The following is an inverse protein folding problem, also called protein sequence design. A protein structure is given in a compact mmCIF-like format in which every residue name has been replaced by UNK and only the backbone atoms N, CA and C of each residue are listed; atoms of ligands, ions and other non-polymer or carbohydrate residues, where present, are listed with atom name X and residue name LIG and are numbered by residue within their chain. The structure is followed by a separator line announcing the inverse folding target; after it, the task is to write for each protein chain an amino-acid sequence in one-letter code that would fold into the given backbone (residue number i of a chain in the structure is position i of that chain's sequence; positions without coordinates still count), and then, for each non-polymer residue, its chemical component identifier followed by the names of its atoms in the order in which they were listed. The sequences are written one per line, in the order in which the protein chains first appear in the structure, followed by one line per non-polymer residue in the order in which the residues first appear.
data_IF_102396846122
#
_entry.id   IF_102396846122
#
_cell.length_a   1.000
_cell.length_b   1.000
_cell.length_c   1.000
_cell.angle_alpha   90.00
_cell.angle_beta   90.00
_cell.angle_gamma   90.00
#
_symmetry.space_group_name_H-M   'P 1'
#
loop_
_entity.id
_entity.type
_entity.pdbx_description
1 polymer ?
#
# COMPACT_ATOMS: atom_id res chain seq x y z
N UNK A 1 -16.04 46.70 39.45
CA UNK A 1 -16.77 45.66 38.62
C UNK A 1 -16.81 44.78 37.61
N UNK A 2 -15.33 45.40 36.67
CA UNK A 2 -14.55 44.45 35.52
C UNK A 2 -13.89 43.49 36.35
N UNK A 3 -13.16 43.65 37.57
CA UNK A 3 -12.89 41.78 38.36
C UNK A 3 -13.55 40.83 37.91
N UNK A 4 -14.89 41.35 38.64
CA UNK A 4 -16.12 40.50 38.94
C UNK A 4 -16.77 39.72 37.84
N UNK A 5 -17.12 40.49 36.96
CA UNK A 5 -16.94 40.19 35.49
C UNK A 5 -16.25 39.12 35.06
N UNK A 6 -14.95 39.27 34.92
CA UNK A 6 -13.10 38.50 34.05
C UNK A 6 -13.56 37.42 35.00
N UNK A 7 -13.69 37.28 36.62
CA UNK A 7 -13.95 35.87 37.20
C UNK A 7 -14.99 35.29 37.06
N UNK A 8 -15.82 35.73 36.44
CA UNK A 8 -17.56 35.04 36.27
C UNK A 8 -17.25 34.26 35.08
N UNK A 9 -16.63 35.01 33.69
CA UNK A 9 -16.36 34.73 32.45
C UNK A 9 -15.39 33.01 32.81
N UNK A 10 -13.91 33.29 33.22
CA UNK A 10 -13.04 32.32 33.38
C UNK A 10 -13.59 31.20 34.50
N UNK A 11 -14.68 31.09 35.76
CA UNK A 11 -15.17 30.29 35.90
C UNK A 11 -16.28 29.25 34.89
N UNK A 12 -17.11 30.49 34.13
CA UNK A 12 -18.06 29.69 33.26
C UNK A 12 -17.14 28.86 31.95
N UNK A 13 -15.93 29.48 31.75
CA UNK A 13 -15.21 29.04 30.74
C UNK A 13 -14.47 27.60 31.35
N UNK A 14 -14.24 27.85 32.58
CA UNK A 14 -13.45 26.36 33.22
C UNK A 14 -14.57 25.23 33.33
N UNK A 15 -15.28 25.73 33.81
CA UNK A 15 -17.01 24.81 33.64
C UNK A 15 -17.28 23.81 33.04
N UNK A 16 -17.37 24.68 31.61
CA UNK A 16 -17.15 23.91 30.36
C UNK A 16 -16.02 23.28 29.69
N UNK A 17 -15.26 23.54 30.17
CA UNK A 17 -14.03 22.69 30.26
C UNK A 17 -14.04 21.52 30.93
N UNK A 18 -14.79 21.52 31.90
CA UNK A 18 -14.14 20.32 32.58
C UNK A 18 -15.87 19.51 32.74
N UNK A 19 -16.93 19.74 32.22
CA UNK A 19 -18.18 19.47 31.65
C UNK A 19 -17.38 18.06 30.15
N UNK A 20 -16.60 18.94 29.29
CA UNK A 20 -16.29 18.70 27.83
C UNK A 20 -15.49 17.16 28.49
N UNK A 21 -14.54 17.53 28.98
CA UNK A 21 -13.19 16.21 29.96
C UNK A 21 -13.91 15.16 30.14
N UNK A 22 -15.24 15.79 31.56
CA UNK A 22 -15.67 14.42 32.07
C UNK A 22 -16.71 13.52 31.25
N UNK A 23 -17.14 14.61 29.65
CA UNK A 23 -18.22 13.32 29.30
C UNK A 23 -17.09 12.95 28.43
N UNK A 24 -16.10 13.02 27.92
CA UNK A 24 -14.88 12.30 27.62
C UNK A 24 -14.12 11.04 28.39
N UNK A 25 -14.25 11.44 29.72
CA UNK A 25 -13.57 10.60 30.73
C UNK A 25 -14.76 9.47 30.91
N UNK A 26 -15.85 10.09 31.19
CA UNK A 26 -17.23 8.77 30.95
C UNK A 26 -17.17 7.99 30.42
N UNK A 27 -17.60 8.11 28.94
CA UNK A 27 -17.13 7.47 27.94
C UNK A 27 -15.63 7.02 27.50
N UNK A 28 -14.87 7.18 28.07
CA UNK A 28 -13.46 6.64 28.27
C UNK A 28 -13.26 5.18 27.75
N UNK A 29 -14.16 4.35 28.55
CA UNK A 29 -14.05 2.69 28.27
C UNK A 29 -15.25 2.45 27.72
N UNK A 30 -16.06 3.29 27.46
CA UNK A 30 -17.01 2.70 26.07
C UNK A 30 -16.39 2.56 24.74
N UNK A 31 -15.46 3.95 24.73
CA UNK A 31 -14.32 4.23 23.24
C UNK A 31 -13.05 3.59 23.59
N UNK A 32 -12.43 2.85 24.32
CA UNK A 32 -11.29 1.95 24.62
C UNK A 32 -12.06 0.48 23.92
N UNK A 33 -13.60 0.11 24.43
CA UNK A 33 -14.08 -1.10 23.79
C UNK A 33 -14.02 -0.83 22.79
N UNK A 34 -14.51 -0.02 22.13
CA UNK A 34 -15.13 0.13 20.85
C UNK A 34 -13.65 0.08 20.39
N UNK A 35 -12.77 0.57 20.74
CA UNK A 35 -11.20 0.25 19.86
C UNK A 35 -10.69 -1.30 19.51
N UNK A 36 -10.73 -1.34 20.78
CA UNK A 36 -10.45 -2.94 20.69
C UNK A 36 -11.25 -4.22 20.09
N UNK A 37 -12.51 -3.61 19.97
CA UNK A 37 -13.68 -4.35 18.58
C UNK A 37 -13.04 -3.96 17.14
N UNK A 38 -12.55 -2.84 17.07
CA UNK A 38 -12.22 -2.05 15.92
C UNK A 38 -10.61 -3.10 15.93
N UNK A 39 -10.04 -2.72 16.57
CA UNK A 39 -8.42 -3.63 16.33
C UNK A 39 -8.70 -5.09 16.27
N UNK A 40 -9.88 -5.80 16.73
CA UNK A 40 -9.91 -7.12 16.79
C UNK A 40 -10.45 -7.38 15.35
N UNK A 41 -11.55 -6.72 15.00
CA UNK A 41 -12.04 -7.26 13.88
C UNK A 41 -11.13 -6.55 12.68
N UNK A 42 -10.52 -5.41 12.87
CA UNK A 42 -9.16 -5.04 11.75
C UNK A 42 -8.36 -6.22 11.34
N UNK A 43 -7.83 -6.90 13.02
CA UNK A 43 -6.87 -8.06 12.81
C UNK A 43 -7.06 -9.37 12.07
N UNK A 44 -8.39 -9.53 12.51
CA UNK A 44 -9.13 -10.68 11.58
C UNK A 44 -9.24 -10.44 10.26
N UNK A 45 -9.44 -9.23 9.44
CA UNK A 45 -9.10 -8.79 8.14
C UNK A 45 -7.95 -8.98 7.92
N UNK A 46 -7.15 -8.42 8.45
CA UNK A 46 -5.54 -8.20 8.39
C UNK A 46 -4.88 -10.23 8.10
N UNK A 47 -5.44 -11.06 9.20
CA UNK A 47 -5.38 -12.41 8.83
C UNK A 47 -5.98 -13.13 7.40
N UNK A 48 -6.87 -12.40 6.53
CA UNK A 48 -7.29 -12.97 5.37
C UNK A 48 -6.50 -12.53 4.05
N UNK A 49 -5.75 -11.86 4.40
CA UNK A 49 -4.71 -10.78 3.62
C UNK A 49 -3.58 -11.18 2.92
N UNK A 50 -3.18 -11.41 1.85
CA UNK A 50 -1.73 -12.31 1.88
C UNK A 50 -0.46 -12.13 2.31
N UNK A 51 -0.06 -12.92 3.01
CA UNK A 51 1.15 -12.78 4.34
C UNK A 51 2.63 -12.65 3.27
N UNK A 52 3.39 -12.08 3.60
CA UNK A 52 4.95 -11.78 2.93
C UNK A 52 5.25 -13.25 2.27
N UNK A 53 4.99 -14.82 2.26
CA UNK A 53 5.20 -15.46 1.48
C UNK A 53 4.29 -15.52 0.06
N UNK A 54 3.31 -14.70 -0.01
CA UNK A 54 2.70 -14.81 -1.02
C UNK A 54 3.04 -13.78 -1.82
N UNK A 55 4.19 -12.95 -2.02
CA UNK A 55 4.59 -12.18 -2.93
C UNK A 55 5.35 -13.14 -4.10
N UNK A 56 6.48 -14.05 -3.85
CA UNK A 56 6.94 -15.10 -4.54
C UNK A 56 6.03 -15.63 -5.42
N UNK A 57 5.00 -15.85 -4.92
CA UNK A 57 3.36 -17.28 -5.35
C UNK A 57 3.54 -15.82 -6.40
N UNK A 58 3.11 -14.77 -6.29
CA UNK A 58 2.26 -13.64 -6.96
C UNK A 58 3.44 -13.77 -7.96
N UNK A 59 4.74 -12.89 -8.02
CA UNK A 59 5.39 -12.80 -9.35
C UNK A 59 5.45 -14.31 -10.36
N UNK A 60 5.64 -15.78 -9.69
CA UNK A 60 5.66 -16.98 -10.25
C UNK A 60 3.59 -16.62 -11.19
N UNK A 61 3.10 -16.26 -10.80
CA UNK A 61 2.13 -15.94 -11.12
C UNK A 61 1.56 -15.24 -12.72
N UNK A 62 2.17 -14.22 -11.83
CA UNK A 62 2.21 -12.97 -12.90
C UNK A 62 3.16 -13.09 -14.49
N UNK A 63 4.41 -14.21 -13.78
CA UNK A 63 4.62 -14.62 -15.19
C UNK A 63 4.25 -15.96 -15.87
N UNK A 64 3.37 -16.30 -15.43
CA UNK A 64 3.02 -17.81 -15.50
C UNK A 64 1.52 -16.90 -17.04
N UNK A 65 1.06 -15.82 -16.51
CA UNK A 65 0.19 -14.98 -17.34
C UNK A 65 0.42 -14.10 -18.70
N UNK A 66 1.84 -14.07 -18.38
CA UNK A 66 2.39 -13.63 -19.34
C UNK A 66 2.75 -14.42 -20.32
N UNK A 67 3.44 -15.89 -20.08
CA UNK A 67 3.96 -16.80 -20.59
C UNK A 67 2.38 -17.46 -21.50
N UNK A 68 1.48 -17.24 -20.67
CA UNK A 68 0.12 -17.97 -21.36
C UNK A 68 -0.57 -17.11 -22.32
N UNK A 69 -0.64 -15.92 -22.48
CA UNK A 69 -1.09 -15.38 -23.63
C UNK A 69 0.34 -15.37 -24.64
N UNK A 70 1.11 -15.98 -24.97
CA UNK A 70 2.20 -15.82 -25.70
C UNK A 70 3.16 -14.83 -25.90
N UNK A 71 3.13 -13.94 -24.21
CA UNK A 71 4.30 -13.08 -24.68
C UNK A 71 5.78 -13.19 -23.88
N UNK A 72 6.63 -12.92 -24.35
CA UNK A 72 7.92 -13.56 -23.85
C UNK A 72 8.75 -11.97 -23.04
N UNK A 73 8.69 -12.58 -21.66
CA UNK A 73 9.51 -11.52 -21.03
C UNK A 73 11.07 -11.38 -21.33
N UNK A 74 11.41 -10.23 -21.75
CA UNK A 74 12.55 -9.78 -22.05
C UNK A 74 13.84 -9.35 -20.46
N UNK A 75 12.56 -8.58 -19.58
CA UNK A 75 13.44 -8.50 -18.55
C UNK A 75 11.91 -8.53 -17.51
N UNK A 76 12.43 -9.38 -16.33
CA UNK A 76 11.24 -9.47 -14.85
C UNK A 76 12.58 -9.28 -13.69
N UNK A 77 12.40 -8.08 -13.46
CA UNK A 77 13.22 -7.50 -12.08
C UNK A 77 12.45 -7.05 -10.92
N UNK A 78 12.44 -7.90 -10.18
CA UNK A 78 12.34 -7.40 -8.74
C UNK A 78 13.01 -6.59 -8.27
N UNK A 79 12.61 -5.16 -7.36
CA UNK A 79 13.07 -4.04 -6.83
C UNK A 79 13.19 -4.49 -5.51
N UNK A 80 13.96 -3.28 -4.73
CA UNK A 80 13.95 -3.59 -3.08
C UNK A 80 12.75 -3.15 -2.72
N UNK A 81 12.11 -3.77 -1.69
CA UNK A 81 10.61 -3.71 -1.14
C UNK A 81 10.87 -2.00 -0.24
N UNK A 82 9.88 -1.27 -0.65
CA UNK A 82 9.84 -0.06 -0.36
C UNK A 82 8.63 -0.03 1.14
N UNK A 83 9.31 0.16 2.39
CA UNK A 83 8.16 0.20 3.76
C UNK A 83 7.55 1.95 3.59
N UNK A 84 6.19 2.06 3.81
CA UNK A 84 5.48 3.27 4.09
C UNK A 84 4.99 3.06 5.92
N UNK A 85 4.37 3.91 6.46
CA UNK A 85 3.92 3.52 7.69
C UNK A 85 2.63 2.50 7.87
N UNK A 86 1.80 2.44 6.30
CA UNK A 86 0.89 1.40 6.78
C UNK A 86 0.85 0.04 6.06
N UNK A 87 1.69 0.27 5.09
CA UNK A 87 2.09 -1.22 3.72
C UNK A 87 3.20 -0.98 3.27
N UNK A 88 3.98 -2.15 2.38
CA UNK A 88 5.17 -2.26 2.00
C UNK A 88 4.60 -2.69 0.37
N UNK A 89 5.36 -2.04 -0.33
CA UNK A 89 5.24 -2.08 -2.12
C UNK A 89 6.66 -2.44 -2.35
N UNK A 90 6.14 -3.69 -3.44
CA UNK A 90 7.03 -4.42 -3.67
C UNK A 90 6.97 -3.54 -5.37
N UNK A 91 8.09 -3.58 -6.39
CA UNK A 91 8.05 -2.41 -7.38
C UNK A 91 8.66 -3.77 -7.94
N UNK A 92 8.10 -3.93 -9.29
CA UNK A 92 8.89 -5.20 -10.16
C UNK A 92 8.69 -4.12 -12.00
N UNK A 93 10.13 -4.18 -12.40
CA UNK A 93 10.40 -3.89 -13.81
C UNK A 93 10.12 -5.11 -14.25
N UNK A 94 9.10 -4.79 -15.44
CA UNK A 94 8.66 -5.76 -16.11
C UNK A 94 9.57 -5.85 -18.23
N UNK A 95 9.61 -6.11 -19.11
CA UNK A 95 9.43 -5.93 -20.30
C UNK A 95 9.30 -7.29 -20.96
N UNK A 96 8.44 -6.97 -21.53
CA UNK A 96 7.74 -7.64 -22.39
C UNK A 96 7.82 -7.70 -24.03
N UNK A 97 7.71 -8.87 -24.66
CA UNK A 97 7.82 -8.55 -26.14
C UNK A 97 6.48 -9.36 -26.45
N UNK A 98 5.76 -9.04 -27.45
CA UNK A 98 4.82 -9.34 -27.88
C UNK A 98 3.51 -8.76 -28.89
N UNK A 99 2.52 -9.05 -29.03
CA UNK A 99 1.71 -8.31 -29.89
C UNK A 99 0.81 -7.15 -28.97
N UNK A 100 0.25 -6.65 -29.60
CA UNK A 100 -0.69 -5.25 -28.91
C UNK A 100 -1.69 -5.52 -27.50
N UNK A 101 -2.59 -6.47 -28.89
CA UNK A 101 -3.17 -7.16 -28.26
C UNK A 101 -2.85 -8.26 -26.82
N UNK A 102 -2.58 -8.55 -27.01
CA UNK A 102 -1.88 -9.56 -26.48
C UNK A 102 -1.54 -9.14 -24.64
N UNK A 103 -0.79 -8.24 -24.84
CA UNK A 103 -0.20 -6.69 -23.82
C UNK A 103 -1.87 -5.99 -22.98
N UNK A 104 -3.37 -6.49 -23.89
CA UNK A 104 -4.07 -5.64 -23.12
C UNK A 104 -4.73 -7.03 -22.60
N UNK A 105 -4.63 -8.08 -22.99
CA UNK A 105 -4.96 -9.41 -22.67
C UNK A 105 -4.38 -9.96 -20.78
N UNK A 106 -2.94 -9.47 -21.16
CA UNK A 106 -1.92 -9.25 -20.33
C UNK A 106 -2.21 -8.46 -18.70
N UNK A 107 -2.19 -7.48 -19.60
CA UNK A 107 -3.42 -6.37 -18.90
C UNK A 107 -4.79 -6.58 -17.42
N UNK A 108 -5.29 -7.34 -18.71
CA UNK A 108 -6.88 -7.48 -17.81
C UNK A 108 -6.75 -8.55 -17.41
N UNK A 109 -5.47 -9.46 -17.11
CA UNK A 109 -5.89 -11.02 -16.59
C UNK A 109 -4.54 -10.60 -15.59
N UNK A 110 -4.23 -9.65 -14.91
CA UNK A 110 -3.60 -9.02 -14.20
C UNK A 110 -4.35 -8.30 -13.34
N UNK A 111 -5.52 -7.63 -14.05
CA UNK A 111 -6.36 -6.94 -13.11
C UNK A 111 -7.55 -7.99 -12.60
N UNK A 112 -7.21 -9.22 -13.04
CA UNK A 112 -8.03 -9.98 -12.67
C UNK A 112 -7.60 -10.81 -11.09
N UNK A 113 -6.35 -11.00 -11.01
CA UNK A 113 -5.75 -11.89 -9.61
C UNK A 113 -6.34 -11.70 -8.75
N UNK A 114 -6.58 -12.31 -7.70
CA UNK A 114 -6.99 -12.40 -6.39
C UNK A 114 -6.21 -11.18 -5.23
N UNK A 115 -4.82 -10.48 -6.64
CA UNK A 115 -4.09 -9.81 -4.99
C UNK A 115 -3.67 -8.95 -5.93
N UNK A 116 -3.69 -7.43 -5.20
CA UNK A 116 -3.87 -5.87 -5.79
C UNK A 116 -2.50 -6.08 -6.68
N UNK A 117 -2.39 -5.89 -7.81
CA UNK A 117 -1.02 -5.40 -8.57
C UNK A 117 -1.77 -4.43 -9.36
N UNK A 118 -0.53 -3.50 -9.39
CA UNK A 118 -0.79 -2.03 -10.20
C UNK A 118 0.13 -2.09 -11.59
N UNK A 119 -0.38 -1.78 -12.25
CA UNK A 119 0.58 -1.41 -13.60
C UNK A 119 1.07 -0.34 -14.14
N UNK A 120 2.13 0.59 -13.58
CA UNK A 120 2.56 1.66 -13.86
C UNK A 120 3.56 2.25 -14.67
N UNK A 121 3.44 3.28 -15.36
CA UNK A 121 4.75 3.77 -16.21
C UNK A 121 4.45 3.09 -17.63
N UNK A 122 3.26 2.72 -18.03
CA UNK A 122 3.67 1.60 -19.04
C UNK A 122 3.91 2.70 -20.59
N UNK A 123 5.17 1.59 -20.93
CA UNK A 123 5.27 2.16 -22.70
C UNK A 123 5.43 1.13 -23.25
N UNK A 124 4.60 1.25 -24.78
CA UNK A 124 4.60 0.22 -25.57
C UNK A 124 5.68 1.03 -26.95
N UNK A 125 6.49 0.50 -27.46
CA UNK A 125 7.56 0.64 -28.77
C UNK A 125 7.51 -0.51 -28.94
N UNK A 126 7.93 -0.20 -30.86
CA UNK A 126 9.18 -0.98 -31.61
C UNK A 126 10.42 -1.08 -31.25
N UNK A 127 10.76 -1.98 -30.59
CA UNK A 127 11.79 -2.28 -30.19
C UNK A 127 13.13 -1.70 -30.90
N UNK A 128 14.80 -0.66 -30.48
CA UNK A 128 15.17 -0.33 -31.26
C UNK A 128 16.16 -1.53 -31.14
N UNK A 129 16.46 -2.65 -30.78
CA UNK A 129 17.69 -3.41 -30.86
C UNK A 129 17.30 -4.88 -32.06
N UNK A 130 17.98 -4.92 -32.73
CA UNK A 130 18.00 -5.20 -34.17
C UNK A 130 17.66 -6.84 -34.02
N UNK A 131 17.65 -7.75 -33.04
CA UNK A 131 17.88 -9.06 -32.45
C UNK A 131 16.24 -8.91 -32.40
N UNK A 132 15.75 -8.07 -31.02
CA UNK A 132 14.53 -7.60 -30.87
C UNK A 132 13.33 -7.17 -31.71
N UNK A 133 13.72 -6.81 -32.54
CA UNK A 133 12.81 -6.43 -33.99
C UNK A 133 12.37 -7.45 -34.94
N UNK A 134 13.45 -8.55 -35.05
CA UNK A 134 13.12 -9.57 -35.57
C UNK A 134 12.03 -10.49 -35.12
N UNK A 135 12.18 -10.78 -33.69
CA UNK A 135 11.34 -11.71 -32.89
C UNK A 135 10.16 -11.16 -32.29
N UNK A 136 10.03 -10.07 -31.75
CA UNK A 136 9.14 -9.07 -31.75
C UNK A 136 8.10 -7.90 -32.52
N UNK A 137 7.11 -7.73 -32.48
CA UNK A 137 6.71 -6.45 -33.05
C UNK A 137 6.73 -5.26 -32.30
N UNK A 138 6.23 -5.64 -30.87
CA UNK A 138 6.26 -4.23 -30.45
C UNK A 138 7.18 -4.83 -28.76
N UNK A 139 7.51 -4.01 -27.86
CA UNK A 139 8.18 -4.48 -26.53
C UNK A 139 7.29 -3.62 -25.67
N UNK A 140 6.31 -4.24 -24.98
CA UNK A 140 5.97 -3.18 -23.66
C UNK A 140 7.11 -3.01 -21.98
N UNK A 141 7.09 -1.98 -21.90
CA UNK A 141 7.78 -1.71 -20.45
C UNK A 141 6.97 -1.24 -19.64
N UNK A 142 6.83 -1.89 -18.45
CA UNK A 142 6.50 -1.16 -17.72
C UNK A 142 6.24 -1.90 -15.58
N UNK A 143 6.20 -0.86 -14.59
CA UNK A 143 6.32 -1.26 -13.34
C UNK A 143 5.20 -1.90 -12.87
N UNK A 144 5.49 -2.92 -12.49
CA UNK A 144 4.35 -3.51 -11.38
C UNK A 144 4.57 -3.42 -10.56
N UNK A 145 3.32 -3.18 -9.45
CA UNK A 145 3.59 -2.72 -8.02
C UNK A 145 2.41 -3.93 -7.19
N UNK A 146 3.15 -4.78 -6.73
CA UNK A 146 2.69 -5.24 -5.56
C UNK A 146 2.29 -4.91 -4.16
N UNK A 147 1.58 -5.05 -3.17
CA UNK A 147 1.35 -4.30 -1.75
C UNK A 147 1.15 -5.74 -0.62
N UNK A 148 1.29 -5.10 0.07
CA UNK A 148 1.58 -5.79 1.86
C UNK A 148 1.52 -5.63 2.90
N UNK A 149 0.35 -5.79 3.72
CA UNK A 149 0.68 -5.41 5.21
C UNK A 149 2.63 -5.23 5.82
N UNK A 150 2.62 -4.52 6.71
CA UNK A 150 3.54 -4.32 7.62
C UNK A 150 3.39 -5.48 8.74
N UNK A 151 4.45 -6.96 8.91
CA UNK A 151 4.63 -6.85 10.40
C UNK A 151 4.13 -6.11 11.55
N UNK A 152 3.58 -6.43 12.78
CA UNK A 152 3.53 -5.49 13.95
C UNK A 152 4.70 -5.07 13.76
N UNK A 153 5.94 -5.76 14.06
CA UNK A 153 7.27 -5.52 14.72
C UNK A 153 7.99 -4.56 13.05
N UNK A 154 7.71 -4.72 11.87
CA UNK A 154 8.05 -3.61 11.08
C UNK A 154 7.11 -2.38 11.22
N UNK A 155 6.00 -2.24 11.40
CA UNK A 155 5.87 -1.39 11.70
C UNK A 155 6.10 -0.30 12.89
N UNK A 156 6.47 -0.95 13.89
CA UNK A 156 6.82 -0.76 15.18
C UNK A 156 7.92 0.33 14.31
N UNK A 157 8.94 -0.56 14.01
CA UNK A 157 10.52 -0.18 13.59
C UNK A 157 9.99 1.04 12.48
N UNK A 158 9.27 1.13 11.27
CA UNK A 158 9.23 2.39 10.83
C UNK A 158 8.29 3.35 11.38
N UNK A 159 7.45 3.74 12.35
CA UNK A 159 7.31 4.69 13.47
C UNK A 159 8.28 5.02 14.12
N UNK A 160 9.05 4.28 15.17
CA UNK A 160 10.22 4.61 15.47
C UNK A 160 11.30 5.35 14.59
N UNK A 161 11.55 4.84 13.10
CA UNK A 161 12.14 5.61 12.68
C UNK A 161 12.07 6.95 12.14
N UNK A 162 10.43 7.05 11.99
CA UNK A 162 10.06 8.45 11.53
C UNK A 162 9.70 9.29 12.73
N UNK A 163 9.32 8.98 14.33
CA UNK A 163 9.97 9.93 14.95
C UNK A 163 11.03 10.33 15.44
N UNK A 164 12.07 9.44 15.11
CA UNK A 164 13.74 9.53 15.41
C UNK A 164 14.29 11.02 14.18
N UNK A 165 13.49 10.84 13.18
CA UNK A 165 13.72 11.69 12.16
C UNK A 165 12.96 13.20 12.07
N UNK A 166 12.10 13.15 12.59
CA UNK A 166 10.98 14.17 13.28
C UNK A 166 12.12 14.89 14.41
N UNK A 167 12.53 14.31 15.24
CA UNK A 167 13.24 15.11 16.34
C UNK A 167 14.76 15.70 16.27
N UNK A 168 15.40 14.80 14.99
CA UNK A 168 16.81 15.71 14.85
C UNK A 168 16.60 16.72 12.94
N UNK A 169 15.36 16.82 12.79
CA UNK A 169 14.87 18.37 12.48
C UNK A 169 14.29 19.17 13.07
#
# INVERSE_FOLDING_TARGET
MEQLDAGRAEEEQLKTTYLDKKGKAVNLDAYKQQLIEIEQSFGAMLKQLPKKSEIDSLLTEVNQVGLGRGLQFLLFKPGAEIKTAEMAELPVEIRVGGSYHDFSAFASDIAQLSRIVTLNDINIKVPEDANEKKNFPLVLSALAKTYRYLDPEEALAVKKAEADKKKSK
#
